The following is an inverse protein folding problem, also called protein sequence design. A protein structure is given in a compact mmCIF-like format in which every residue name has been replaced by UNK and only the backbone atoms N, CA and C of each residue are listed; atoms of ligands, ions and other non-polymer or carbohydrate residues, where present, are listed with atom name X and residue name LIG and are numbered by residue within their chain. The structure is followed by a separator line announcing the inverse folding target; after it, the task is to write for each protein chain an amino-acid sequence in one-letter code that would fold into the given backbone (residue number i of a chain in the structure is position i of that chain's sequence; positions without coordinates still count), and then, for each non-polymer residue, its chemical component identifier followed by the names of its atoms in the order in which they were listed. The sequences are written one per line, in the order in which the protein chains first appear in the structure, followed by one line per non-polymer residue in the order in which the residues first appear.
data_IF_025085548095
#
_entry.id   IF_025085548095
#
_cell.length_a   1.000
_cell.length_b   1.000
_cell.length_c   1.000
_cell.angle_alpha   90.00
_cell.angle_beta   90.00
_cell.angle_gamma   90.00
#
_symmetry.space_group_name_H-M   'P 1'
#
loop_
_entity.id
_entity.type
_entity.pdbx_description
1 polymer ?
#
# COMPACT_ATOMS: atom_id res chain seq x y z
N UNK A 1 -26.90 38.38 8.59
CA UNK A 1 -25.83 39.89 8.43
C UNK A 1 -24.83 39.76 7.64
N UNK A 2 -25.05 40.36 6.37
CA UNK A 2 -23.98 40.30 5.28
C UNK A 2 -22.73 40.73 5.18
N UNK A 3 -22.12 39.51 5.36
CA UNK A 3 -20.31 40.04 5.49
C UNK A 3 -19.89 39.24 3.75
N UNK A 4 -19.80 40.47 2.67
CA UNK A 4 -18.91 39.28 1.63
C UNK A 4 -17.76 38.96 1.62
N UNK A 5 -17.52 37.70 1.99
CA UNK A 5 -15.96 36.68 2.03
C UNK A 5 -15.76 36.52 0.80
N UNK A 6 -14.99 37.49 0.22
CA UNK A 6 -13.97 37.72 -1.11
C UNK A 6 -13.72 36.04 -1.02
N UNK A 7 -14.07 35.64 -2.34
CA UNK A 7 -14.32 34.65 -3.42
C UNK A 7 -12.43 34.25 -3.73
N UNK A 8 -11.21 35.15 -3.35
CA UNK A 8 -10.50 35.26 -3.22
C UNK A 8 -9.68 34.56 -1.75
N UNK A 9 -10.73 34.38 -0.57
CA UNK A 9 -10.27 34.10 0.69
C UNK A 9 -11.08 32.31 0.58
N UNK A 10 -11.90 32.12 -0.15
CA UNK A 10 -12.57 31.09 -0.57
C UNK A 10 -11.71 29.96 -1.47
N UNK A 11 -10.94 31.07 -2.61
CA UNK A 11 -9.53 30.16 -2.92
C UNK A 11 -7.63 30.01 -2.24
N UNK A 12 -7.95 31.20 -1.42
CA UNK A 12 -6.87 30.75 -0.47
C UNK A 12 -7.02 29.85 0.94
N UNK A 13 -8.54 29.64 1.01
CA UNK A 13 -8.86 28.44 1.78
C UNK A 13 -8.77 27.37 1.04
N UNK A 14 -8.97 26.89 -0.13
CA UNK A 14 -8.84 26.05 -0.64
C UNK A 14 -7.60 25.24 -1.34
N UNK A 15 -6.52 26.64 -1.50
CA UNK A 15 -5.11 25.93 -1.63
C UNK A 15 -4.46 26.15 -0.51
N UNK A 16 -4.89 26.65 0.76
CA UNK A 16 -4.53 25.80 2.57
C UNK A 16 -4.87 24.76 2.17
N UNK A 17 -6.14 23.92 2.07
CA UNK A 17 -6.80 22.75 2.10
C UNK A 17 -6.33 21.57 1.05
N UNK A 18 -5.90 21.91 -0.16
CA UNK A 18 -5.30 21.58 -0.99
C UNK A 18 -3.51 21.42 -0.69
N UNK A 19 -2.96 22.20 -0.38
CA UNK A 19 -0.99 22.63 0.27
C UNK A 19 -1.43 21.78 1.69
N UNK A 20 -1.72 21.99 3.23
CA UNK A 20 -2.00 21.78 4.39
C UNK A 20 -3.00 20.63 4.82
N UNK A 21 -4.13 20.51 3.40
CA UNK A 21 -5.16 20.03 3.86
C UNK A 21 -5.08 18.14 3.65
N UNK A 22 -5.40 17.48 5.35
CA UNK A 22 -5.64 16.43 5.79
C UNK A 22 -4.35 15.88 5.45
N UNK A 23 -3.51 15.06 6.55
CA UNK A 23 -2.54 14.14 6.20
C UNK A 23 -3.05 13.13 5.38
N UNK A 24 -4.13 12.40 5.15
CA UNK A 24 -5.22 11.31 4.63
C UNK A 24 -4.37 12.00 2.74
N UNK A 25 -4.58 13.18 2.13
CA UNK A 25 -4.27 13.37 1.23
C UNK A 25 -3.10 13.25 0.48
N UNK A 26 -2.03 13.79 1.38
CA UNK A 26 -0.12 13.32 1.32
C UNK A 26 -0.04 11.54 1.08
N UNK A 27 -1.10 10.56 1.90
CA UNK A 27 -1.09 9.54 1.64
C UNK A 27 -1.35 8.59 0.59
N UNK A 28 -2.55 9.38 0.09
CA UNK A 28 -3.07 9.28 -0.55
C UNK A 28 -2.22 9.19 -2.08
N UNK A 29 -1.81 10.34 -1.90
CA UNK A 29 -0.75 10.99 -3.29
C UNK A 29 0.39 10.02 -3.45
N UNK A 30 1.20 9.69 -2.11
CA UNK A 30 2.55 9.08 -2.14
C UNK A 30 1.34 7.50 -2.80
N UNK A 31 0.78 6.86 -1.99
CA UNK A 31 0.08 5.94 -2.63
C UNK A 31 0.01 6.10 -4.46
N UNK A 32 -0.69 7.01 -4.83
CA UNK A 32 -0.70 7.11 -6.11
C UNK A 32 0.71 6.70 -6.78
N UNK A 33 1.26 7.71 -6.68
CA UNK A 33 3.12 7.60 -6.84
C UNK A 33 3.53 6.05 -7.01
N UNK A 34 3.45 5.41 -6.15
CA UNK A 34 3.90 3.71 -6.22
C UNK A 34 2.89 3.21 -6.89
N UNK A 35 1.63 3.27 -6.77
CA UNK A 35 0.83 2.76 -7.81
C UNK A 35 1.13 2.95 -9.27
N UNK A 36 1.46 4.21 -9.35
CA UNK A 36 2.10 4.33 -10.98
C UNK A 36 3.30 3.84 -11.31
N UNK A 37 4.47 3.59 -10.57
CA UNK A 37 5.50 2.58 -10.67
C UNK A 37 5.32 1.54 -10.75
N UNK A 38 4.23 0.34 -10.39
CA UNK A 38 4.08 -0.20 -10.24
C UNK A 38 3.40 -0.79 -11.61
N UNK A 39 2.57 0.08 -12.12
CA UNK A 39 2.39 0.27 -13.95
C UNK A 39 3.37 0.52 -14.56
N UNK A 40 4.44 1.11 -14.30
CA UNK A 40 5.67 2.01 -15.88
C UNK A 40 6.22 0.20 -15.31
N UNK A 41 6.62 -0.58 -14.04
CA UNK A 41 7.36 -2.09 -14.48
C UNK A 41 6.39 -2.74 -14.63
N UNK A 42 5.62 -2.70 -15.72
CA UNK A 42 4.70 -3.38 -16.24
C UNK A 42 5.29 -3.87 -18.20
N UNK A 43 5.96 -2.34 -18.10
CA UNK A 43 6.30 -2.23 -19.39
C UNK A 43 8.01 -2.95 -19.60
N UNK A 44 8.07 -3.56 -21.11
CA UNK A 44 9.48 -4.74 -20.92
C UNK A 44 10.64 -3.47 -20.89
N UNK A 45 11.44 -4.61 -20.75
CA UNK A 45 13.18 -3.63 -19.96
C UNK A 45 13.20 -2.88 -18.96
N UNK A 46 12.04 -2.45 -18.12
CA UNK A 46 12.18 -1.49 -16.92
C UNK A 46 12.19 -2.09 -15.93
N UNK A 47 12.02 -3.50 -15.56
CA UNK A 47 12.17 -3.89 -14.22
C UNK A 47 13.62 -4.26 -13.98
N UNK A 48 13.94 -3.82 -12.86
CA UNK A 48 15.24 -4.09 -11.87
C UNK A 48 14.47 -4.24 -10.33
N UNK A 49 15.17 -6.29 -9.84
CA UNK A 49 14.52 -6.45 -8.77
C UNK A 49 15.12 -5.41 -7.70
N UNK A 50 16.38 -5.17 -7.79
CA UNK A 50 17.10 -4.37 -6.42
C UNK A 50 16.38 -2.97 -6.19
N UNK A 51 15.81 -1.78 -7.52
CA UNK A 51 15.58 -1.15 -7.61
C UNK A 51 14.12 -0.90 -7.09
N UNK A 52 13.39 -1.89 -7.56
CA UNK A 52 11.80 -2.21 -6.90
C UNK A 52 11.84 -2.41 -5.51
N UNK A 53 12.63 -3.38 -5.26
CA UNK A 53 12.66 -3.53 -3.57
C UNK A 53 13.43 -2.51 -2.35
N UNK A 54 14.42 -1.80 -2.87
CA UNK A 54 14.60 -0.43 -1.89
C UNK A 54 13.48 0.53 -2.08
N UNK A 55 12.60 0.81 -3.56
CA UNK A 55 11.39 1.82 -2.74
C UNK A 55 10.91 1.12 -2.12
N UNK A 56 10.11 -0.02 -2.47
CA UNK A 56 9.08 -0.42 -1.38
C UNK A 56 9.35 -0.45 0.05
N UNK A 57 10.76 -0.90 0.71
CA UNK A 57 11.01 -1.03 1.68
C UNK A 57 11.54 0.56 2.45
N UNK A 58 11.96 1.45 1.89
CA UNK A 58 12.28 2.76 2.09
C UNK A 58 10.69 3.81 2.37
N UNK A 59 9.82 3.38 1.21
CA UNK A 59 9.05 4.71 0.61
C UNK A 59 7.26 3.93 1.79
N UNK A 60 7.11 2.36 1.31
CA UNK A 60 5.72 2.11 2.36
C UNK A 60 6.22 1.50 2.92
N UNK A 61 7.28 0.89 3.43
CA UNK A 61 7.13 0.83 4.57
C UNK A 61 7.09 1.92 5.77
N UNK A 62 8.14 3.56 5.51
CA UNK A 62 8.03 4.12 6.18
C UNK A 62 6.65 5.27 6.34
N UNK A 63 5.57 4.91 5.39
CA UNK A 63 4.22 5.41 5.41
C UNK A 63 3.52 4.23 6.41
N UNK A 64 4.06 3.24 6.49
CA UNK A 64 3.01 1.86 6.85
C UNK A 64 3.61 2.44 8.84
N UNK A 65 4.71 2.56 9.03
CA UNK A 65 5.38 2.98 10.38
C UNK A 65 4.96 4.15 10.80
N UNK A 66 4.55 5.53 9.51
CA UNK A 66 4.24 6.77 9.96
C UNK A 66 2.38 6.54 10.62
N UNK A 67 1.71 5.63 10.21
CA UNK A 67 0.72 5.72 10.58
C UNK A 67 0.31 4.84 11.57
N UNK A 68 1.46 3.82 11.62
CA UNK A 68 1.09 3.28 13.01
C UNK A 68 1.44 3.72 14.19
N UNK A 69 2.26 4.70 14.07
CA UNK A 69 2.85 5.39 14.89
C UNK A 69 1.86 7.08 15.69
N UNK A 70 1.16 6.96 14.29
CA UNK A 70 0.44 8.65 14.71
C UNK A 70 -0.80 7.90 15.47
N UNK A 71 -1.16 6.32 15.11
CA UNK A 71 -2.44 5.51 15.61
C UNK A 71 -2.24 5.38 17.31
N UNK A 72 -0.78 5.13 17.33
CA UNK A 72 -0.60 4.99 19.05
C UNK A 72 -0.30 6.48 19.63
N UNK A 73 0.35 7.35 19.09
CA UNK A 73 0.36 9.01 19.69
C UNK A 73 -0.98 9.24 19.91
N UNK A 74 -2.27 9.52 19.07
CA UNK A 74 -3.11 10.21 19.24
C UNK A 74 -3.75 9.57 20.47
N UNK A 75 -4.24 8.27 21.05
CA UNK A 75 -4.88 8.11 22.13
C UNK A 75 -4.85 6.05 21.80
N UNK A 76 -3.93 6.01 23.02
CA UNK A 76 -3.67 4.65 23.60
C UNK A 76 -4.85 3.88 23.71
N UNK A 77 -5.74 4.17 24.25
CA UNK A 77 -6.75 3.42 25.11
C UNK A 77 -7.81 3.51 23.47
N UNK A 78 -8.40 4.22 22.36
CA UNK A 78 -8.63 4.35 21.70
C UNK A 78 -7.95 3.48 20.58
N UNK A 79 -6.71 3.44 20.49
CA UNK A 79 -6.17 2.39 19.62
C UNK A 79 -6.65 0.55 20.40
N UNK A 80 -6.36 0.55 21.72
CA UNK A 80 -6.81 -1.28 22.00
C UNK A 80 -8.11 -0.52 22.45
N UNK A 81 -9.06 0.05 22.10
CA UNK A 81 -10.64 -0.05 21.63
C UNK A 81 -10.81 -0.77 20.68
N UNK A 82 -10.13 -0.07 19.51
CA UNK A 82 -10.52 -0.37 18.12
C UNK A 82 -10.06 -1.25 17.47
N UNK A 83 -9.20 -2.33 18.41
CA UNK A 83 -9.05 -4.20 18.42
C UNK A 83 -10.02 -4.97 18.77
N UNK A 84 -11.00 -4.39 19.54
CA UNK A 84 -12.20 -5.43 19.96
C UNK A 84 -13.28 -5.23 19.10
N UNK A 85 -13.77 -5.77 18.06
CA UNK A 85 -14.95 -5.82 17.43
C UNK A 85 -16.81 -5.65 17.79
N UNK A 86 -17.30 -4.55 17.67
CA UNK A 86 -18.30 -4.10 18.68
C UNK A 86 -19.41 -5.57 19.00
N UNK A 87 -19.61 -6.01 19.50
CA UNK A 87 -20.63 -7.13 20.01
C UNK A 87 -20.06 -7.71 20.03
N UNK A 88 -18.99 -7.86 20.32
CA UNK A 88 -18.34 -9.07 20.61
C UNK A 88 -17.97 -9.46 22.08
N UNK A 89 -18.90 -10.93 22.70
CA UNK A 89 -19.14 -11.51 24.38
C UNK A 89 -17.94 -11.46 24.59
N UNK A 90 -17.90 -10.83 26.05
CA UNK A 90 -17.11 -10.65 26.91
C UNK A 90 -15.47 -11.95 27.18
N UNK A 91 -16.20 -13.08 27.11
CA UNK A 91 -15.74 -14.16 27.24
C UNK A 91 -14.59 -14.71 25.97
N UNK A 92 -14.64 -13.84 24.78
CA UNK A 92 -14.15 -14.21 23.42
C UNK A 92 -13.33 -13.10 23.19
N UNK A 93 -13.21 -11.61 23.83
CA UNK A 93 -12.90 -10.50 23.83
C UNK A 93 -11.35 -10.56 23.71
N UNK A 94 -10.61 -11.39 24.68
CA UNK A 94 -9.11 -11.37 25.23
C UNK A 94 -8.43 -11.74 24.01
N UNK A 95 -8.90 -12.92 23.14
CA UNK A 95 -8.98 -13.98 22.37
C UNK A 95 -8.49 -12.69 20.90
N UNK A 96 -9.32 -12.25 20.86
CA UNK A 96 -9.97 -11.32 19.83
C UNK A 96 -9.52 -10.20 19.43
N UNK A 97 -8.91 -9.32 20.52
CA UNK A 97 -8.20 -8.49 20.79
C UNK A 97 -6.16 -9.40 20.50
N UNK A 98 -6.16 -10.65 20.48
CA UNK A 98 -4.55 -11.25 20.38
C UNK A 98 -4.90 -11.23 18.82
N UNK A 99 -5.87 -11.95 18.26
CA UNK A 99 -6.15 -12.04 16.85
C UNK A 99 -5.77 -11.10 15.99
N UNK A 100 -6.73 -9.71 16.52
CA UNK A 100 -6.46 -8.66 15.32
C UNK A 100 -5.08 -7.59 15.92
N UNK A 101 -4.68 -8.14 16.71
CA UNK A 101 -3.19 -7.46 16.94
C UNK A 101 -2.25 -8.08 15.90
N UNK A 102 -1.96 -9.97 15.60
CA UNK A 102 -1.56 -10.63 14.98
C UNK A 102 -1.81 -10.11 13.81
N UNK A 103 -2.84 -10.18 12.85
CA UNK A 103 -3.46 -9.60 11.69
C UNK A 103 -2.93 -8.02 11.15
N UNK A 104 -2.80 -6.83 12.49
CA UNK A 104 -1.79 -5.95 12.20
C UNK A 104 -0.31 -6.68 11.80
N UNK A 105 0.15 -7.00 12.67
CA UNK A 105 1.46 -7.67 12.25
C UNK A 105 1.86 -7.82 10.83
N UNK A 106 0.92 -9.22 10.55
CA UNK A 106 1.10 -9.64 8.78
C UNK A 106 0.74 -8.91 8.07
N UNK A 107 0.04 -7.65 8.25
CA UNK A 107 -0.06 -6.18 7.61
C UNK A 107 1.36 -6.18 6.79
N UNK A 108 1.89 -5.96 7.66
CA UNK A 108 3.45 -5.89 6.85
C UNK A 108 4.22 -6.77 5.65
N UNK A 109 3.44 -7.91 5.73
CA UNK A 109 3.88 -9.40 5.31
C UNK A 109 3.14 -8.61 3.52
N UNK A 110 1.73 -8.17 4.06
CA UNK A 110 0.70 -7.81 2.47
C UNK A 110 1.44 -6.93 2.00
N UNK A 111 2.11 -5.83 2.63
CA UNK A 111 3.00 -4.86 1.53
C UNK A 111 3.82 -5.64 1.03
N UNK A 112 4.47 -6.73 1.13
CA UNK A 112 5.34 -7.60 0.51
C UNK A 112 4.82 -8.05 -1.22
N UNK A 113 3.80 -8.48 -0.84
CA UNK A 113 2.72 -8.97 -2.01
C UNK A 113 3.15 -8.58 -3.50
N UNK A 114 3.10 -7.44 -3.68
CA UNK A 114 3.40 -6.55 -4.86
C UNK A 114 4.87 -6.87 -5.75
N UNK A 115 5.87 -6.81 -4.62
CA UNK A 115 6.94 -7.59 -4.67
C UNK A 115 7.38 -8.95 -5.30
N UNK A 116 6.98 -9.83 -4.31
CA UNK A 116 6.41 -10.68 -4.97
C UNK A 116 5.54 -11.16 -6.39
N UNK A 117 4.54 -10.43 -6.46
CA UNK A 117 3.72 -11.42 -7.36
C UNK A 117 4.38 -10.34 -8.98
N UNK A 118 4.85 -8.79 -8.96
CA UNK A 118 5.78 -8.51 -10.14
C UNK A 118 6.94 -8.92 -10.37
N UNK A 119 7.98 -9.95 -9.25
CA UNK A 119 8.82 -10.69 -9.79
C UNK A 119 8.96 -11.78 -10.07
N UNK A 120 7.99 -12.89 -9.61
CA UNK A 120 8.00 -13.87 -10.07
C UNK A 120 7.31 -13.50 -11.78
N UNK A 121 6.46 -12.95 -11.93
CA UNK A 121 5.82 -12.44 -13.27
C UNK A 121 7.43 -12.13 -14.20
N UNK A 122 7.93 -11.16 -14.02
CA UNK A 122 8.88 -10.86 -14.90
C UNK A 122 9.85 -12.44 -14.92
N UNK A 123 10.42 -12.83 -14.03
CA UNK A 123 11.30 -14.07 -14.24
C UNK A 123 10.80 -15.25 -14.82
N UNK A 124 9.45 -15.52 -14.48
CA UNK A 124 8.60 -16.41 -14.89
C UNK A 124 8.87 -16.69 -16.72
N UNK A 125 8.20 -14.99 -17.44
CA UNK A 125 7.98 -14.94 -18.72
C UNK A 125 9.39 -15.30 -19.45
N UNK A 126 10.59 -14.67 -18.73
CA UNK A 126 11.63 -15.02 -19.36
C UNK A 126 11.86 -16.32 -19.40
N UNK A 127 11.84 -16.36 -18.33
CA UNK A 127 11.83 -18.59 -18.14
C UNK A 127 11.58 -19.23 -19.31
N UNK A 128 10.02 -18.65 -19.32
CA UNK A 128 9.10 -18.98 -20.46
C UNK A 128 9.76 -19.17 -21.87
N UNK A 129 10.07 -17.42 -21.91
CA UNK A 129 10.30 -17.41 -23.14
C UNK A 129 12.10 -17.89 -23.68
N UNK A 130 13.02 -18.03 -22.84
CA UNK A 130 13.86 -18.82 -23.29
C UNK A 130 13.52 -20.40 -23.48
N UNK A 131 12.60 -21.05 -22.65
CA UNK A 131 12.15 -22.62 -23.27
C UNK A 131 11.43 -22.32 -24.87
N UNK A 132 10.96 -21.37 -25.03
CA UNK A 132 10.22 -21.24 -26.26
C UNK A 132 11.21 -21.18 -27.41
N UNK A 133 12.07 -20.54 -27.33
CA UNK A 133 13.19 -20.32 -28.36
C UNK A 133 14.41 -21.38 -27.77
N UNK A 134 14.39 -22.07 -27.18
CA UNK A 134 15.33 -23.21 -27.49
C UNK A 134 14.19 -24.46 -27.69
N UNK A 135 13.24 -24.49 -27.73
CA UNK A 135 11.97 -25.93 -27.97
C UNK A 135 11.14 -25.52 -28.42
N UNK A 136 10.19 -24.95 -29.70
CA UNK A 136 9.38 -24.64 -30.13
C UNK A 136 8.23 -25.39 -30.12
N UNK A 137 8.45 -27.52 -29.87
CA UNK A 137 7.90 -27.86 -29.00
C UNK A 137 6.92 -28.22 -27.94
N UNK A 138 7.81 -27.56 -26.83
CA UNK A 138 7.36 -27.06 -25.71
C UNK A 138 6.20 -26.20 -25.50
N UNK A 139 6.11 -24.93 -26.84
CA UNK A 139 4.95 -24.06 -26.65
C UNK A 139 3.92 -24.89 -26.97
N UNK A 140 3.76 -25.81 -27.27
CA UNK A 140 2.60 -26.76 -28.17
C UNK A 140 2.05 -27.09 -26.74
N UNK A 141 2.69 -27.99 -25.90
CA UNK A 141 2.41 -28.68 -24.49
C UNK A 141 1.59 -27.33 -23.34
N UNK A 142 2.07 -26.10 -23.26
CA UNK A 142 1.71 -25.20 -22.48
C UNK A 142 0.56 -24.38 -23.40
N UNK A 143 -0.19 -24.65 -24.35
CA UNK A 143 -1.01 -24.22 -24.89
C UNK A 143 -2.05 -25.10 -25.02
N UNK A 144 -2.07 -26.40 -25.00
CA UNK A 144 -2.97 -27.64 -24.71
C UNK A 144 -2.85 -28.26 -23.31
#
# INVERSE_FOLDING_TARGET
MFNNVNDLSSLMIFINKFVLGDVKYYYFNILGWILFLFLCYRFPYCYSPYMFSTILISIVFSCFVSLFLGRICDNVNIFFSSLIPVGTPIYICPLVCVAESISYIIRLVLILRPFINISLGCFGVVALGNLSLISAEWCIVIFF
#
